data_IF_113905154741
#
_entry.id   IF_113905154741
#
_cell.length_a   1.000
_cell.length_b   1.000
_cell.length_c   1.000
_cell.angle_alpha   90.00
_cell.angle_beta   90.00
_cell.angle_gamma   90.00
#
_symmetry.space_group_name_H-M   'P 1'
#
loop_
_entity.id
_entity.type
_entity.pdbx_description
1 polymer ?
#
# COMPACT_ATOMS: atom_id res chain seq x y z
N UNK A 1 -15.00 -19.88 -6.04
CA UNK A 1 -14.90 -20.07 -7.23
C UNK A 1 -13.47 -19.04 -7.40
N UNK A 2 -11.96 -18.61 -8.23
CA UNK A 2 -11.39 -20.37 -8.35
C UNK A 2 -10.14 -20.02 -7.92
N UNK A 3 -9.56 -21.14 -7.51
CA UNK A 3 -8.24 -21.41 -7.07
C UNK A 3 -7.57 -20.64 -8.38
N UNK A 4 -6.06 -19.80 -8.30
CA UNK A 4 -5.88 -19.19 -9.38
C UNK A 4 -5.58 -20.47 -10.13
N UNK A 5 -5.82 -20.23 -11.95
CA UNK A 5 -5.07 -21.03 -12.92
C UNK A 5 -3.41 -21.58 -12.46
N UNK A 6 -3.10 -22.26 -13.09
CA UNK A 6 -1.57 -22.90 -12.61
C UNK A 6 -1.21 -21.78 -13.55
N UNK A 7 0.26 -21.33 -13.24
CA UNK A 7 0.52 -20.68 -13.57
C UNK A 7 1.47 -20.94 -15.68
N UNK A 8 0.97 -20.68 -16.75
CA UNK A 8 1.19 -21.36 -17.82
C UNK A 8 2.81 -21.08 -17.86
N UNK A 9 3.62 -22.42 -18.81
CA UNK A 9 4.66 -22.41 -18.50
C UNK A 9 5.64 -21.04 -19.97
N UNK A 10 4.75 -20.22 -19.89
CA UNK A 10 5.00 -19.25 -20.72
C UNK A 10 5.56 -17.94 -20.05
N UNK A 11 6.75 -17.55 -20.16
CA UNK A 11 7.20 -15.84 -20.01
C UNK A 11 6.31 -14.88 -21.14
N UNK A 12 6.30 -14.30 -20.08
CA UNK A 12 5.68 -12.65 -20.54
C UNK A 12 6.23 -11.62 -20.90
N UNK A 13 6.06 -11.25 -21.98
CA UNK A 13 6.58 -9.73 -22.24
C UNK A 13 5.79 -8.04 -22.42
N UNK A 14 6.28 -7.44 -21.30
CA UNK A 14 5.94 -6.12 -21.53
C UNK A 14 6.97 -5.66 -21.92
N UNK A 15 6.75 -5.04 -23.21
CA UNK A 15 7.55 -3.91 -23.76
C UNK A 15 7.07 -2.33 -24.08
N UNK A 16 7.97 -1.56 -23.60
CA UNK A 16 7.53 0.01 -23.60
C UNK A 16 8.35 0.88 -24.59
N UNK A 17 8.23 1.54 -25.62
CA UNK A 17 9.33 2.52 -26.14
C UNK A 17 9.43 3.73 -24.98
N UNK A 18 10.73 4.18 -24.89
CA UNK A 18 10.63 5.49 -23.76
C UNK A 18 11.06 6.38 -24.46
N UNK A 19 10.86 7.81 -24.45
CA UNK A 19 11.68 8.78 -25.47
C UNK A 19 12.79 9.50 -24.67
N UNK A 20 13.57 8.38 -24.32
CA UNK A 20 14.91 9.16 -23.40
C UNK A 20 15.87 9.04 -24.53
N UNK A 21 16.56 9.76 -24.86
CA UNK A 21 17.89 10.07 -25.66
C UNK A 21 19.04 10.33 -25.55
N UNK A 22 19.04 9.95 -23.88
CA UNK A 22 20.60 9.93 -23.26
C UNK A 22 20.67 9.68 -21.82
N UNK A 23 21.23 8.37 -21.54
CA UNK A 23 21.06 8.36 -20.28
C UNK A 23 22.36 9.05 -19.66
N UNK A 24 22.29 10.01 -18.42
CA UNK A 24 23.25 10.24 -17.86
C UNK A 24 24.34 9.70 -17.06
N UNK A 25 25.71 9.90 -17.27
CA UNK A 25 26.39 9.49 -16.04
C UNK A 25 26.61 9.80 -14.87
N UNK A 26 26.33 11.10 -14.86
CA UNK A 26 26.24 11.34 -13.33
C UNK A 26 25.56 11.01 -12.21
N UNK A 27 24.18 11.18 -12.68
CA UNK A 27 23.25 11.09 -11.76
C UNK A 27 22.12 10.02 -11.68
N UNK A 28 21.63 9.28 -11.29
CA UNK A 28 20.11 7.95 -12.06
C UNK A 28 19.04 9.36 -12.13
N UNK A 29 18.14 8.98 -13.28
CA UNK A 29 17.41 9.57 -14.12
C UNK A 29 15.88 8.74 -13.81
N UNK A 30 15.16 9.47 -13.25
CA UNK A 30 13.42 9.00 -13.09
C UNK A 30 12.51 9.10 -14.40
N UNK A 31 12.63 7.43 -14.72
CA UNK A 31 11.93 7.36 -15.95
C UNK A 31 10.06 6.86 -15.61
N UNK A 32 9.38 7.75 -15.80
CA UNK A 32 7.62 7.21 -15.87
C UNK A 32 7.46 6.08 -17.08
N UNK A 33 6.44 5.26 -16.65
CA UNK A 33 6.35 4.40 -18.02
C UNK A 33 5.08 3.85 -17.83
N UNK A 34 3.97 4.06 -18.26
CA UNK A 34 2.43 3.83 -19.02
C UNK A 34 2.14 2.87 -18.94
N UNK A 35 1.73 1.54 -17.99
CA UNK A 35 1.47 -0.01 -18.02
C UNK A 35 0.08 -0.46 -18.43
N UNK A 36 -0.72 0.95 -17.95
CA UNK A 36 -1.92 0.46 -17.69
C UNK A 36 -2.89 -0.22 -19.05
N UNK A 37 -2.63 -0.36 -20.25
CA UNK A 37 -2.89 -1.04 -21.44
C UNK A 37 -2.23 -2.44 -21.41
N UNK A 38 -1.48 -2.54 -20.67
CA UNK A 38 -0.62 -4.04 -20.25
C UNK A 38 0.18 -4.10 -18.91
N UNK A 39 -0.65 -4.57 -17.98
CA UNK A 39 -0.73 -4.22 -15.99
C UNK A 39 1.14 -5.66 -16.26
N UNK A 40 1.54 -5.43 -15.08
CA UNK A 40 2.42 -6.84 -14.15
C UNK A 40 1.06 -7.63 -13.66
N UNK A 41 1.07 -8.79 -14.10
CA UNK A 41 0.45 -9.48 -13.48
C UNK A 41 0.41 -9.68 -11.63
N UNK A 42 -0.25 -9.75 -10.81
CA UNK A 42 0.04 -9.83 -9.24
C UNK A 42 0.33 -11.12 -9.41
N UNK A 43 0.61 -12.03 -10.09
CA UNK A 43 0.89 -13.76 -9.75
C UNK A 43 2.26 -13.78 -10.93
N UNK A 44 2.85 -13.02 -11.49
CA UNK A 44 4.03 -13.18 -12.13
C UNK A 44 5.32 -13.17 -10.55
N UNK A 45 6.00 -14.18 -11.27
CA UNK A 45 6.75 -15.12 -10.82
C UNK A 45 8.48 -14.72 -11.94
N UNK A 46 9.77 -14.86 -11.24
CA UNK A 46 10.84 -14.68 -11.60
C UNK A 46 10.94 -13.47 -13.00
N UNK A 47 10.46 -11.90 -11.97
CA UNK A 47 10.47 -10.74 -12.78
C UNK A 47 11.50 -10.30 -13.16
N UNK A 48 11.91 -10.11 -14.48
CA UNK A 48 12.87 -9.33 -15.29
C UNK A 48 12.71 -8.23 -15.46
N UNK A 49 13.70 -6.85 -15.24
CA UNK A 49 13.72 -5.83 -15.80
C UNK A 49 14.64 -5.88 -16.89
N UNK A 50 14.46 -5.68 -18.35
CA UNK A 50 14.79 -5.24 -19.15
C UNK A 50 15.14 -3.57 -20.23
N UNK A 51 16.73 -3.31 -19.68
CA UNK A 51 16.16 -1.71 -20.74
C UNK A 51 17.45 -2.37 -21.98
N UNK A 52 16.57 -1.91 -22.88
CA UNK A 52 17.39 -1.98 -24.25
C UNK A 52 17.51 -0.55 -24.76
N UNK A 53 19.26 0.08 -24.77
CA UNK A 53 19.41 1.08 -25.58
C UNK A 53 19.82 0.87 -26.90
N UNK A 54 19.28 1.88 -28.03
CA UNK A 54 20.10 1.96 -29.34
C UNK A 54 20.38 3.34 -29.93
N UNK A 55 21.73 3.51 -30.16
CA UNK A 55 22.06 4.82 -30.53
C UNK A 55 23.44 5.17 -30.39
N UNK A 56 24.13 5.91 -30.17
CA UNK A 56 25.82 5.89 -30.54
C UNK A 56 25.85 5.15 -29.03
N UNK A 57 27.12 4.64 -29.19
CA UNK A 57 28.35 4.48 -28.12
C UNK A 57 29.84 4.76 -28.30
N UNK A 58 30.30 5.66 -27.90
CA UNK A 58 31.69 6.81 -28.32
C UNK A 58 31.34 6.92 -29.89
N UNK A 59 32.18 5.72 -30.47
CA UNK A 59 32.79 5.86 -32.19
C UNK A 59 31.62 4.99 -32.74
N UNK A 60 30.59 4.26 -31.91
CA UNK A 60 30.05 3.18 -32.29
C UNK A 60 28.48 3.40 -33.15
N UNK A 61 28.56 3.95 -34.36
CA UNK A 61 26.92 4.25 -34.46
C UNK A 61 25.99 2.89 -34.70
N UNK A 62 24.83 3.48 -34.31
CA UNK A 62 23.68 1.95 -34.05
C UNK A 62 24.27 0.80 -33.04
N UNK A 63 24.62 1.56 -32.05
CA UNK A 63 25.34 0.27 -30.67
C UNK A 63 23.98 0.38 -30.00
N UNK A 64 23.52 -1.29 -29.94
CA UNK A 64 22.74 -1.75 -28.87
C UNK A 64 23.75 -1.76 -27.68
N UNK A 65 22.71 -1.31 -26.80
CA UNK A 65 23.52 -2.04 -25.01
C UNK A 65 22.45 -2.20 -24.82
N UNK A 66 22.59 -3.56 -23.70
CA UNK A 66 21.68 -4.09 -23.05
C UNK A 66 22.14 -4.17 -21.54
N UNK A 67 21.20 -3.84 -20.50
CA UNK A 67 21.18 -4.04 -19.43
C UNK A 67 19.93 -4.79 -18.95
N UNK A 68 19.98 -5.64 -17.69
CA UNK A 68 18.74 -6.35 -17.27
C UNK A 68 18.77 -6.95 -15.98
N UNK A 69 18.23 -6.87 -14.86
CA UNK A 69 18.04 -7.06 -13.67
C UNK A 69 16.35 -8.27 -13.39
N UNK A 70 17.22 -8.60 -12.45
CA UNK A 70 16.05 -9.33 -11.41
C UNK A 70 15.76 -8.82 -10.14
N UNK A 71 14.25 -8.63 -10.45
CA UNK A 71 13.78 -7.61 -9.54
C UNK A 71 12.57 -8.36 -8.58
N UNK A 72 11.99 -7.84 -7.66
CA UNK A 72 10.92 -8.65 -6.53
C UNK A 72 10.26 -8.98 -7.55
N UNK A 73 9.11 -9.90 -7.16
CA UNK A 73 7.90 -10.18 -7.55
C UNK A 73 6.86 -9.06 -6.61
N UNK A 74 6.19 -9.05 -7.88
CA UNK A 74 4.72 -7.85 -7.63
C UNK A 74 4.37 -7.87 -6.03
N UNK A 75 4.55 -7.36 -5.15
CA UNK A 75 4.42 -7.45 -3.55
C UNK A 75 3.62 -5.74 -3.28
N UNK A 76 2.02 -6.60 -3.17
CA UNK A 76 0.68 -5.80 -2.96
C UNK A 76 1.09 -5.16 -2.28
N UNK A 77 0.84 -3.67 -1.61
CA UNK A 77 0.35 -2.93 -0.36
C UNK A 77 -1.20 -2.17 -0.82
N UNK A 78 -1.94 -2.79 -0.19
CA UNK A 78 -3.67 -2.81 0.04
C UNK A 78 -3.37 -1.29 1.10
N UNK A 79 -4.35 -0.09 0.52
CA UNK A 79 -4.88 0.69 1.53
C UNK A 79 -6.41 0.64 1.25
N UNK A 80 -7.21 0.71 2.97
CA UNK A 80 -8.36 0.60 2.81
C UNK A 80 -9.16 1.70 3.67
N UNK A 81 -9.86 2.23 3.50
CA UNK A 81 -10.97 3.37 4.32
C UNK A 81 -11.99 2.29 4.67
N UNK A 82 -11.77 1.53 5.85
CA UNK A 82 -13.02 1.20 6.23
C UNK A 82 -13.62 2.22 7.98
N UNK A 83 -13.65 2.91 7.36
CA UNK A 83 -14.64 3.93 8.25
C UNK A 83 -15.83 4.30 7.79
N UNK A 84 -16.56 3.66 6.81
CA UNK A 84 -17.97 3.14 7.13
C UNK A 84 -18.72 2.35 7.97
N UNK A 85 -17.69 1.80 8.57
CA UNK A 85 -18.26 0.98 9.59
C UNK A 85 -17.60 1.72 10.80
N UNK A 86 -17.86 1.08 12.04
CA UNK A 86 -17.87 1.25 13.31
C UNK A 86 -18.05 0.52 14.39
N UNK A 87 -17.00 -0.09 15.32
CA UNK A 87 -16.69 -1.20 15.71
C UNK A 87 -16.93 -0.41 18.06
N UNK A 88 -18.35 -0.46 18.11
CA UNK A 88 -18.90 -0.27 19.33
C UNK A 88 -19.58 -1.67 19.92
N UNK A 89 -18.82 -2.23 21.40
CA UNK A 89 -19.04 -2.71 22.33
C UNK A 89 -19.43 -4.46 21.75
N UNK A 90 -17.96 -4.57 20.81
CA UNK A 90 -17.52 -5.80 19.94
C UNK A 90 -18.58 -6.09 19.11
N UNK A 91 -19.38 -5.23 17.93
CA UNK A 91 -20.12 -5.21 17.12
C UNK A 91 -19.88 -4.50 16.32
N UNK A 92 -20.18 -4.74 14.60
CA UNK A 92 -19.59 -3.68 13.86
C UNK A 92 -21.17 -2.94 12.86
N UNK A 93 -21.19 -1.93 13.41
CA UNK A 93 -22.03 -1.07 12.87
C UNK A 93 -21.59 -0.48 11.57
N UNK A 94 -22.85 0.05 11.12
CA UNK A 94 -22.74 1.23 9.45
C UNK A 94 -22.21 2.30 10.46
N UNK A 95 -21.31 3.46 9.95
CA UNK A 95 -20.70 4.02 10.97
C UNK A 95 -22.01 5.53 10.45
N UNK A 96 -22.38 6.61 11.13
CA UNK A 96 -23.15 7.32 11.59
C UNK A 96 -24.83 6.89 11.18
N UNK A 97 -25.17 5.23 11.41
CA UNK A 97 -26.51 4.95 11.19
C UNK A 97 -27.40 5.47 12.79
N UNK A 98 -28.44 5.09 12.71
CA UNK A 98 -29.35 5.29 13.74
C UNK A 98 -29.06 4.73 14.97
N UNK A 99 -28.69 3.49 14.44
CA UNK A 99 -28.31 2.12 15.56
C UNK A 99 -26.69 2.89 16.00
N UNK A 100 -25.60 3.16 14.98
CA UNK A 100 -24.88 3.32 16.09
C UNK A 100 -24.36 4.41 16.55
N UNK A 101 -25.65 5.71 16.67
CA UNK A 101 -25.75 6.91 17.28
C UNK A 101 -26.98 6.51 18.67
N UNK A 102 -27.48 5.87 18.63
CA UNK A 102 -28.40 5.30 19.86
C UNK A 102 -28.15 5.14 20.91
N UNK A 103 -25.84 4.05 20.00
CA UNK A 103 -25.67 3.40 21.14
C UNK A 103 -24.83 4.57 22.37
N UNK A 104 -24.20 5.65 21.73
CA UNK A 104 -23.24 6.50 21.87
C UNK A 104 -24.13 8.04 22.70
N UNK A 105 -25.48 7.94 22.35
CA UNK A 105 -26.11 8.97 22.06
C UNK A 105 -26.86 8.86 23.67
N UNK A 106 -26.32 10.18 24.65
CA UNK A 106 -26.46 9.93 25.97
C UNK A 106 -27.53 10.94 26.44
N UNK A 107 -27.87 12.07 25.75
CA UNK A 107 -29.23 12.67 25.55
C UNK A 107 -30.26 12.72 25.34
N UNK A 108 -29.95 11.74 24.22
CA UNK A 108 -31.07 11.65 23.16
C UNK A 108 -31.45 12.36 22.11
N UNK A 109 -30.70 13.33 22.02
CA UNK A 109 -30.95 14.34 20.83
C UNK A 109 -30.79 13.90 19.38
N UNK A 110 -30.55 12.93 19.24
CA UNK A 110 -30.44 12.22 17.67
C UNK A 110 -29.42 12.11 17.10
N UNK A 111 -27.75 12.91 17.60
CA UNK A 111 -26.30 12.69 17.20
C UNK A 111 -25.59 12.32 17.85
N UNK A 112 -24.46 12.20 17.89
CA UNK A 112 -23.39 11.87 18.55
C UNK A 112 -22.86 12.96 18.97
N UNK A 113 -22.82 13.54 20.49
CA UNK A 113 -21.96 14.94 20.47
C UNK A 113 -20.40 14.70 20.55
N UNK A 114 -19.73 15.84 20.42
CA UNK A 114 -18.56 16.47 20.35
C UNK A 114 -17.22 15.50 22.17
N UNK A 115 -18.37 15.17 23.17
CA UNK A 115 -17.58 14.25 24.15
C UNK A 115 -18.38 13.23 23.93
N UNK A 116 -19.07 12.58 23.61
CA UNK A 116 -19.43 11.12 23.11
C UNK A 116 -18.24 10.22 22.24
N UNK A 117 -18.52 9.47 22.01
CA UNK A 117 -17.76 8.16 20.97
C UNK A 117 -18.14 8.70 19.57
N UNK A 118 -17.06 8.89 18.56
CA UNK A 118 -17.27 9.65 17.46
C UNK A 118 -17.51 8.36 16.57
N UNK A 119 -18.91 8.30 16.43
CA UNK A 119 -19.46 7.22 15.32
C UNK A 119 -19.45 7.14 13.60
N UNK A 120 -18.73 8.57 13.34
CA UNK A 120 -19.36 8.94 12.14
C UNK A 120 -17.93 8.53 10.89
N UNK A 121 -18.68 8.73 10.15
CA UNK A 121 -17.29 8.15 8.87
C UNK A 121 -16.60 9.23 8.22
N UNK A 122 -15.52 8.79 7.64
CA UNK A 122 -14.10 9.35 7.81
C UNK A 122 -14.19 9.55 6.38
N UNK A 123 -13.56 10.63 5.62
CA UNK A 123 -12.70 10.30 4.50
C UNK A 123 -11.62 10.09 5.02
N UNK A 124 -10.21 9.98 4.14
CA UNK A 124 -8.39 9.71 3.59
C UNK A 124 -8.54 10.68 2.89
N UNK A 125 -8.24 11.58 3.02
CA UNK A 125 -8.07 12.91 2.34
C UNK A 125 -6.10 13.10 2.52
N UNK A 126 -5.26 13.54 1.61
CA UNK A 126 -4.00 13.84 1.49
C UNK A 126 -3.43 12.77 1.92
N UNK A 127 -3.58 11.50 1.24
CA UNK A 127 -2.64 10.40 1.59
C UNK A 127 -1.08 10.47 0.65
N UNK A 128 0.04 10.94 1.72
CA UNK A 128 1.46 10.70 1.07
C UNK A 128 2.07 9.19 1.60
N UNK A 129 2.31 8.51 0.44
CA UNK A 129 3.21 7.33 0.96
C UNK A 129 3.96 7.47 0.26
N UNK A 130 5.36 6.74 1.17
CA UNK A 130 7.17 7.29 0.76
C UNK A 130 7.37 5.45 0.90
N UNK A 131 8.65 5.39 0.01
CA UNK A 131 9.46 4.50 -0.02
C UNK A 131 10.64 4.66 0.07
N UNK A 132 11.56 4.46 1.23
CA UNK A 132 12.80 4.91 0.88
C UNK A 132 13.56 3.92 1.63
N UNK A 133 15.29 3.66 1.29
CA UNK A 133 15.84 2.56 1.60
C UNK A 133 16.06 2.53 2.95
N UNK A 134 16.81 1.31 3.70
CA UNK A 134 17.03 0.51 4.62
C UNK A 134 17.78 1.39 5.72
N UNK A 135 18.90 1.44 4.98
CA UNK A 135 19.87 2.12 5.75
C UNK A 135 19.58 3.80 6.24
N UNK A 136 18.14 4.59 5.53
CA UNK A 136 17.72 5.52 6.04
C UNK A 136 16.68 6.16 5.41
N UNK A 137 15.68 5.65 6.27
CA UNK A 137 14.50 5.53 6.77
C UNK A 137 13.82 6.90 6.37
N UNK A 138 12.89 7.19 6.11
CA UNK A 138 11.99 8.53 5.84
C UNK A 138 11.05 8.22 5.70
N UNK A 139 10.61 9.00 7.08
CA UNK A 139 8.48 9.53 6.94
C UNK A 139 8.12 10.36 6.36
N UNK A 140 6.89 10.15 5.31
CA UNK A 140 5.99 10.74 4.49
C UNK A 140 5.63 11.99 5.52
N UNK A 141 5.72 12.74 3.89
CA UNK A 141 5.18 13.94 4.82
C UNK A 141 3.73 14.84 4.37
N UNK A 142 3.04 15.50 5.38
CA UNK A 142 2.00 16.12 5.00
C UNK A 142 1.61 17.29 3.83
N UNK A 143 2.58 17.43 3.41
CA UNK A 143 3.31 18.12 1.98
C UNK A 143 3.11 17.45 1.12
N UNK A 144 2.83 17.77 0.12
CA UNK A 144 3.14 17.21 -1.58
C UNK A 144 4.68 18.05 -1.80
N UNK A 145 5.53 16.51 -2.04
CA UNK A 145 6.88 16.99 -2.11
C UNK A 145 7.25 15.72 -2.87
N UNK A 146 8.46 16.54 -3.56
CA UNK A 146 9.07 15.15 -4.70
C UNK A 146 9.66 13.56 -3.87
N UNK A 147 10.01 14.13 -2.18
CA UNK A 147 9.88 12.96 -1.86
C UNK A 147 9.68 11.76 -0.93
N UNK A 148 7.64 12.31 -1.32
CA UNK A 148 6.74 11.40 -1.17
C UNK A 148 6.22 10.64 -2.53
N UNK A 149 6.64 8.83 -2.57
CA UNK A 149 6.87 7.90 -4.18
C UNK A 149 5.11 8.08 -4.23
N UNK A 150 4.28 8.53 -3.99
CA UNK A 150 2.63 8.40 -4.36
C UNK A 150 1.91 9.05 -4.02
N UNK A 151 0.83 9.54 -4.74
CA UNK A 151 -0.20 10.48 -3.37
C UNK A 151 -1.51 10.00 -4.02
N UNK A 152 -2.42 10.15 -3.26
CA UNK A 152 -3.63 9.50 -3.16
C UNK A 152 -4.93 10.78 -2.45
N UNK A 153 -5.26 11.63 -3.11
CA UNK A 153 -6.19 13.01 -3.28
C UNK A 153 -7.22 12.42 -2.13
N UNK A 154 -7.96 11.46 -2.64
CA UNK A 154 -9.31 11.31 -1.75
C UNK A 154 -9.49 9.71 -1.81
N UNK A 155 -9.69 9.00 -1.00
CA UNK A 155 -10.13 7.59 -0.59
C UNK A 155 -11.29 7.56 0.36
N UNK A 156 -12.93 7.63 -0.11
CA UNK A 156 -13.76 7.65 0.70
C UNK A 156 -14.19 6.25 1.37
N UNK A 157 -14.93 6.31 2.37
CA UNK A 157 -14.98 5.13 3.54
C UNK A 157 -15.62 4.09 2.63
N UNK A 158 -15.68 3.09 2.90
CA UNK A 158 -16.01 1.54 1.83
C UNK A 158 -14.90 1.78 0.46
N UNK A 159 -14.54 2.79 0.41
CA UNK A 159 -13.17 2.30 -0.91
C UNK A 159 -11.93 1.84 -0.73
N UNK A 160 -11.32 1.45 -1.56
CA UNK A 160 -9.54 0.72 -1.40
C UNK A 160 -8.78 0.92 -2.63
N UNK A 161 -7.78 1.10 -2.61
CA UNK A 161 -6.04 1.09 -3.66
C UNK A 161 -5.13 0.37 -3.57
N UNK A 162 -4.61 -0.04 -4.46
CA UNK A 162 -3.45 -1.06 -4.58
C UNK A 162 -2.44 -0.34 -4.60
N UNK A 163 -1.18 -0.76 -3.70
CA UNK A 163 0.11 -0.21 -5.00
C UNK A 163 0.70 -1.51 -4.78
N UNK A 164 1.47 -1.21 -6.36
CA UNK A 164 2.64 -2.74 -6.59
C UNK A 164 3.84 -2.35 -6.16
N UNK A 165 4.59 -3.00 -5.50
CA UNK A 165 6.14 -2.41 -5.37
C UNK A 165 6.87 -3.34 -5.67
N UNK A 166 7.78 -3.16 -6.92
CA UNK A 166 8.77 -3.97 -7.52
C UNK A 166 10.31 -3.36 -7.19
N UNK A 167 10.89 -3.93 -6.63
CA UNK A 167 12.15 -3.66 -5.28
C UNK A 167 13.61 -4.94 -5.87
N UNK A 168 14.45 -4.69 -5.54
CA UNK A 168 15.88 -5.51 -5.51
C UNK A 168 16.50 -5.51 -3.90
N UNK A 169 15.44 -4.72 -2.80
CA UNK A 169 15.90 -4.54 -1.90
C UNK A 169 15.01 -4.85 -0.62
N UNK A 170 15.24 -5.23 0.78
CA UNK A 170 14.51 -4.51 1.47
C UNK A 170 14.42 -2.74 1.60
N UNK A 171 13.17 -2.40 2.21
CA UNK A 171 12.82 -1.30 2.57
C UNK A 171 11.74 -0.78 3.44
N UNK A 172 11.81 0.67 3.76
CA UNK A 172 11.12 1.26 4.41
C UNK A 172 9.62 1.80 3.83
N UNK A 173 8.59 1.71 4.22
CA UNK A 173 7.39 2.40 4.05
C UNK A 173 7.22 3.34 5.25
N UNK A 174 6.56 4.52 4.80
CA UNK A 174 5.76 5.25 6.01
C UNK A 174 4.75 6.14 4.73
N UNK A 175 3.62 6.31 5.65
CA UNK A 175 2.34 6.48 4.99
C UNK A 175 2.12 7.82 6.15
N UNK A 176 1.04 8.87 5.75
CA UNK A 176 0.69 10.13 6.24
C UNK A 176 -0.60 10.16 5.63
N UNK A 177 -1.82 10.94 6.05
CA UNK A 177 -3.00 10.78 5.78
C UNK A 177 -3.72 11.72 6.64
N UNK A 178 -4.58 12.48 6.27
CA UNK A 178 -5.31 13.29 7.08
C UNK A 178 -7.25 12.73 6.80
N UNK A 179 -7.29 12.67 8.23
CA UNK A 179 -9.03 12.33 7.98
C UNK A 179 -9.95 13.35 8.60
N UNK A 180 -10.96 13.65 7.58
CA UNK A 180 -11.92 14.59 7.46
C UNK A 180 -13.16 14.26 7.31
N UNK A 181 -14.18 14.49 7.85
CA UNK A 181 -15.59 14.86 8.30
C UNK A 181 -16.30 14.55 7.06
N UNK A 182 -17.14 14.22 6.82
CA UNK A 182 -17.99 14.08 5.59
C UNK A 182 -19.49 14.76 5.96
N UNK A 183 -19.83 15.29 7.07
CA UNK A 183 -21.43 15.72 7.38
C UNK A 183 -21.03 16.65 8.74
N UNK A 184 -22.02 17.50 8.60
CA UNK A 184 -22.01 18.69 9.18
C UNK A 184 -22.78 18.53 10.57
N UNK A 185 -23.51 17.17 10.59
CA UNK A 185 -23.73 16.79 12.11
C UNK A 185 -22.58 15.87 12.59
N UNK A 186 -21.15 15.40 12.14
CA UNK A 186 -20.15 15.16 12.80
C UNK A 186 -19.61 16.20 13.64
N UNK A 187 -19.64 16.75 14.44
CA UNK A 187 -18.90 17.66 15.45
C UNK A 187 -17.79 17.13 16.23
N UNK A 188 -17.40 15.55 16.17
CA UNK A 188 -16.47 15.09 17.32
C UNK A 188 -14.95 15.49 16.18
N UNK A 189 -14.27 16.00 17.26
CA UNK A 189 -13.28 17.13 16.43
C UNK A 189 -11.69 16.05 16.71
N UNK A 190 -12.13 15.03 17.55
CA UNK A 190 -10.89 14.05 17.69
C UNK A 190 -10.31 13.50 17.11
N UNK A 191 -11.16 12.96 16.09
CA UNK A 191 -10.35 11.76 14.45
C UNK A 191 -10.18 12.98 13.81
N UNK A 192 -10.05 13.97 13.91
CA UNK A 192 -9.86 14.96 12.41
C UNK A 192 -8.19 15.54 12.49
N UNK A 193 -7.76 15.65 10.97
CA UNK A 193 -6.22 15.75 11.23
C UNK A 193 -5.42 14.76 10.63
N UNK A 194 -4.09 15.54 10.59
CA UNK A 194 -3.34 14.47 10.23
C UNK A 194 -2.61 13.23 11.17
N UNK A 195 -2.67 12.24 10.27
CA UNK A 195 -2.20 10.68 11.16
C UNK A 195 -0.90 10.46 10.46
N UNK A 196 0.13 10.69 10.81
CA UNK A 196 1.63 10.02 10.07
C UNK A 196 2.26 8.89 10.59
N UNK A 197 2.15 8.01 10.20
CA UNK A 197 2.65 6.37 10.24
C UNK A 197 4.33 6.89 10.22
N UNK A 198 4.82 6.44 11.32
CA UNK A 198 6.48 6.23 10.93
C UNK A 198 6.95 5.09 10.04
N UNK A 199 8.07 4.70 9.31
CA UNK A 199 8.25 4.31 7.89
C UNK A 199 8.91 2.74 9.04
N UNK A 200 8.05 2.06 8.82
CA UNK A 200 8.61 0.42 8.56
C UNK A 200 9.15 -0.12 7.76
N UNK A 201 10.40 -1.33 8.00
CA UNK A 201 10.39 -2.32 7.43
C UNK A 201 9.51 -3.15 6.57
N UNK A 202 9.77 -3.50 4.96
CA UNK A 202 8.84 -4.13 4.10
C UNK A 202 10.13 -5.25 3.49
N UNK A 203 9.55 -6.33 3.59
CA UNK A 203 10.26 -7.31 2.62
C UNK A 203 9.65 -7.36 1.52
N UNK A 204 10.84 -7.54 0.26
CA UNK A 204 10.10 -7.46 -1.38
C UNK A 204 10.69 -9.30 -1.22
N UNK A 205 9.39 -10.04 -2.49
CA UNK A 205 9.97 -11.31 -2.84
C UNK A 205 10.57 -11.45 -3.82
N UNK A 206 11.78 -12.08 -3.93
CA UNK A 206 12.70 -12.69 -5.11
C UNK A 206 12.22 -13.91 -5.26
N UNK A 207 11.92 -14.55 -6.27
CA UNK A 207 12.29 -15.57 -6.86
C UNK A 207 11.78 -17.05 -5.77
N UNK A 208 11.02 -16.61 -5.22
CA UNK A 208 9.81 -17.22 -4.25
C UNK A 208 11.21 -17.52 -3.28
N UNK A 209 11.72 -16.65 -2.37
CA UNK A 209 12.51 -16.54 -1.51
C UNK A 209 12.56 -14.96 -0.35
N UNK A 210 12.20 -14.92 0.46
CA UNK A 210 12.59 -14.41 1.93
C UNK A 210 13.83 -13.78 2.43
N UNK A 211 14.25 -13.43 2.61
CA UNK A 211 15.39 -12.85 3.92
C UNK A 211 14.29 -13.47 5.40
N UNK A 212 15.19 -14.13 6.47
CA UNK A 212 14.09 -15.12 6.85
C UNK A 212 15.49 -14.44 8.60
N UNK A 213 14.94 -14.52 9.30
CA UNK A 213 15.73 -14.81 11.08
C UNK A 213 16.87 -15.96 10.87
N UNK A 214 17.51 -15.28 11.76
CA UNK A 214 19.34 -16.70 10.93
C UNK A 214 18.59 -17.67 11.87
N UNK A 215 17.68 -17.57 12.67
CA UNK A 215 17.27 -18.75 14.23
C UNK A 215 16.33 -20.04 13.03
N UNK A 216 15.42 -19.32 12.04
CA UNK A 216 15.07 -19.91 11.44
C UNK A 216 15.64 -21.05 10.47
N UNK A 217 17.12 -20.90 10.02
CA UNK A 217 18.02 -21.18 9.33
C UNK A 217 19.01 -21.92 9.93
N UNK A 218 18.41 -22.06 11.33
CA UNK A 218 19.72 -23.11 12.37
C UNK A 218 21.10 -22.34 12.27
N UNK A 219 21.09 -20.71 12.10
CA UNK A 219 21.96 -19.93 12.83
C UNK A 219 22.79 -19.77 11.49
N UNK A 220 22.30 -19.91 10.12
CA UNK A 220 22.71 -19.69 9.23
C UNK A 220 22.18 -18.18 8.83
N UNK A 221 23.86 -17.56 8.26
CA UNK A 221 23.45 -15.60 7.63
C UNK A 221 24.18 -15.38 6.40
N UNK A 222 23.35 -15.25 5.26
CA UNK A 222 22.61 -15.34 5.33
C UNK A 222 21.38 -16.49 5.20
N UNK A 223 19.98 -16.09 5.61
CA UNK A 223 19.08 -16.80 5.65
C UNK A 223 18.39 -16.97 4.81
N UNK A 224 18.07 -17.81 4.04
CA UNK A 224 16.63 -17.36 2.88
C UNK A 224 15.82 -18.58 3.30
N UNK A 225 14.43 -18.40 2.68
CA UNK A 225 13.21 -19.56 3.08
C UNK A 225 12.29 -19.27 1.90
N UNK A 226 11.83 -20.67 1.81
CA UNK A 226 11.13 -20.44 0.10
C UNK A 226 9.27 -18.98 0.87
N UNK A 227 9.78 -18.64 0.53
CA UNK A 227 7.96 -17.49 0.62
C UNK A 227 6.32 -18.40 0.44
N UNK A 228 6.31 -18.52 0.72
CA UNK A 228 4.33 -18.89 0.98
C UNK A 228 3.52 -17.55 1.03
N UNK A 229 3.38 -17.31 0.07
CA UNK A 229 2.80 -16.01 0.21
C UNK A 229 1.36 -16.33 0.80
N UNK A 230 0.84 -15.92 2.16
CA UNK A 230 0.01 -15.35 2.91
C UNK A 230 -0.81 -14.60 2.62
N UNK A 231 -2.17 -14.52 2.24
CA UNK A 231 -2.80 -13.89 2.13
C UNK A 231 -4.07 -13.49 2.88
N UNK A 232 -4.34 -12.51 3.69
CA UNK A 232 -5.65 -12.00 3.95
C UNK A 232 -6.33 -11.11 3.35
N UNK A 233 -7.74 -11.87 4.21
CA UNK A 233 -9.14 -11.38 3.36
C UNK A 233 -9.41 -10.23 4.28
N UNK A 234 -9.15 -8.92 3.39
CA UNK A 234 -9.75 -7.58 3.88
C UNK A 234 -11.00 -7.25 3.42
N UNK A 235 -11.80 -6.91 3.50
CA UNK A 235 -13.19 -6.81 3.20
C UNK A 235 -13.59 -7.30 1.79
N UNK A 236 -13.18 -9.01 1.53
CA UNK A 236 -13.17 -9.36 0.66
C UNK A 236 -12.13 -9.51 -0.84
N UNK A 237 -11.25 -8.79 -0.18
CA UNK A 237 -9.85 -8.21 -1.00
C UNK A 237 -8.29 -9.22 -0.82
N UNK A 238 -8.35 -10.05 -1.26
CA UNK A 238 -7.39 -10.74 -0.81
C UNK A 238 -5.85 -10.04 -0.74
N UNK A 239 -5.44 -9.58 0.35
CA UNK A 239 -4.33 -8.77 0.69
C UNK A 239 -2.96 -9.21 1.08
N UNK A 240 -1.58 -8.77 0.79
CA UNK A 240 -0.56 -9.14 1.34
C UNK A 240 -0.01 -8.38 2.24
N UNK A 241 0.06 -6.88 2.30
CA UNK A 241 0.01 -6.10 3.18
C UNK A 241 -1.22 -5.16 2.95
N UNK A 242 -2.10 -4.96 4.26
CA UNK A 242 -2.81 -3.99 4.75
C UNK A 242 -2.44 -2.85 5.52
N UNK A 243 -2.68 -1.13 5.02
CA UNK A 243 -2.58 -0.22 5.73
C UNK A 243 -4.49 0.02 5.79
N UNK A 244 -4.88 -0.32 7.36
CA UNK A 244 -6.21 0.22 7.67
C UNK A 244 -6.64 1.45 8.15
N UNK A 245 -7.08 2.26 7.57
CA UNK A 245 -7.66 3.42 8.25
C UNK A 245 -8.87 2.48 8.61
N UNK A 246 -9.52 3.28 10.12
CA UNK A 246 -10.99 3.08 10.65
C UNK A 246 -10.98 3.82 11.80
N UNK A 247 -12.30 3.98 12.16
CA UNK A 247 -12.52 4.61 13.16
C UNK A 247 -12.12 3.78 14.62
N UNK A 248 -11.61 4.81 15.50
CA UNK A 248 -11.55 4.02 16.86
C UNK A 248 -12.70 3.07 17.58
N UNK A 249 -12.00 1.81 18.33
CA UNK A 249 -13.12 0.90 18.48
C UNK A 249 -13.28 1.53 20.03
N UNK A 250 -14.71 1.81 20.03
CA UNK A 250 -15.46 1.62 21.45
C UNK A 250 -15.99 0.60 22.24
N UNK A 251 -16.04 0.30 23.97
CA UNK A 251 -14.47 1.42 24.58
C UNK A 251 -13.48 0.44 23.92
N UNK A 252 -12.43 1.58 24.43
CA UNK A 252 -10.86 1.41 24.09
C UNK A 252 -10.88 -0.39 24.39
N UNK A 253 -9.84 -1.21 23.09
CA UNK A 253 -9.76 -2.06 22.80
C UNK A 253 -10.98 -3.19 22.85
N UNK A 254 -12.32 -2.81 22.04
CA UNK A 254 -13.13 -3.41 21.56
C UNK A 254 -12.45 -3.89 20.42
N UNK A 255 -12.98 -5.33 19.78
CA UNK A 255 -12.59 -5.86 18.46
C UNK A 255 -13.12 -6.35 17.62
N UNK A 256 -13.58 -6.02 16.53
CA UNK A 256 -14.51 -6.28 15.22
C UNK A 256 -13.56 -6.80 14.32
N UNK A 257 -14.47 -7.75 13.31
CA UNK A 257 -13.56 -8.16 12.49
C UNK A 257 -13.99 -7.41 11.12
N UNK A 258 -13.21 -7.24 10.25
CA UNK A 258 -13.55 -6.70 8.70
C UNK A 258 -13.05 -7.19 7.83
N UNK A 259 -13.43 -8.90 7.61
CA UNK A 259 -12.42 -9.68 7.19
C UNK A 259 -14.20 -10.39 6.00
N UNK A 260 -14.85 -10.31 6.59
CA UNK A 260 -16.43 -10.62 5.42
C UNK A 260 -17.20 -9.73 4.99
N UNK A 261 -17.18 -9.01 4.96
CA UNK A 261 -17.93 -7.63 4.64
C UNK A 261 -17.57 -7.59 3.05
#
# INVERSE_FOLDING_TARGET
MTYPPPPGAEFQYIIKEIPVISIPSAAPALIDVDLSDSPIPLWATDVYLYLVYKGELGSENEAVAVGFKDISEPTPVDYFNVMDKICLNGSLFVSGSSEAITVVDGDENGIADPDEWDVYPHKAENIHIRFSPLDNPQDATDVSSPNNNYEKAILNPGEHFRLIILSDYEFNRSTSVEHTKITTEDQCVSFHGIFPRPAILMTAVQNQVESADPVICGGQDPCYVRYISEFHTTRGVESFFSVIFNNPAYPTFSYCSYAAE
#
